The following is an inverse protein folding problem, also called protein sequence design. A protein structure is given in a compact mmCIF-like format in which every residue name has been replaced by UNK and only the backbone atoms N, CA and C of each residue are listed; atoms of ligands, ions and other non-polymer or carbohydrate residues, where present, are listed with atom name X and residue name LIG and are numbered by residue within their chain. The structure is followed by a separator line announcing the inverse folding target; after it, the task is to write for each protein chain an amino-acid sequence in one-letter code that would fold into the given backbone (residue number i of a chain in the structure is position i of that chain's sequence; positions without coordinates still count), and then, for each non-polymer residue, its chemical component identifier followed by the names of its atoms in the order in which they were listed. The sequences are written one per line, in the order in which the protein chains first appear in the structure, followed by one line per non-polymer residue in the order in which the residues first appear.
data_IF_707777053325
#
_entry.id   IF_707777053325
#
_cell.length_a   1.000
_cell.length_b   1.000
_cell.length_c   1.000
_cell.angle_alpha   90.00
_cell.angle_beta   90.00
_cell.angle_gamma   90.00
#
_symmetry.space_group_name_H-M   'P 1'
#
loop_
_entity.id
_entity.type
_entity.pdbx_description
1 polymer ?
#
# COMPACT_ATOMS: atom_id res chain seq x y z
N UNK A 1 5.41 43.24 -41.69
CA UNK A 1 5.36 41.98 -41.91
C UNK A 1 4.38 41.61 -42.86
N UNK A 2 4.81 41.45 -44.49
CA UNK A 2 3.62 40.88 -45.01
C UNK A 2 3.37 39.61 -45.11
N UNK A 3 2.30 38.88 -44.71
CA UNK A 3 1.97 37.48 -44.65
C UNK A 3 1.18 37.26 -46.07
N UNK A 4 1.28 37.23 -47.18
CA UNK A 4 0.91 36.41 -48.31
C UNK A 4 -0.65 35.87 -48.14
N UNK A 5 -1.62 36.18 -48.21
CA UNK A 5 -3.08 35.82 -48.32
C UNK A 5 -2.63 34.57 -49.56
N UNK A 6 -2.52 33.33 -49.49
CA UNK A 6 -2.54 32.40 -50.13
C UNK A 6 -4.26 31.57 -50.29
N UNK A 7 -5.09 32.47 -51.56
CA UNK A 7 -5.84 31.71 -51.79
C UNK A 7 -6.45 30.86 -51.15
N UNK A 8 -7.60 30.61 -50.44
CA UNK A 8 -7.35 28.79 -49.82
C UNK A 8 -7.37 28.38 -48.57
N UNK A 9 -6.30 29.26 -47.64
CA UNK A 9 -5.75 28.50 -46.62
C UNK A 9 -6.36 29.54 -45.44
N UNK A 10 -7.54 28.22 -44.89
CA UNK A 10 -8.58 28.96 -43.44
C UNK A 10 -7.08 29.21 -42.25
N UNK A 11 -7.16 30.07 -41.66
CA UNK A 11 -6.68 30.80 -40.16
C UNK A 11 -6.70 29.86 -39.38
N UNK A 12 -5.11 29.78 -38.40
CA UNK A 12 -5.56 28.32 -37.33
C UNK A 12 -6.50 28.41 -36.75
N UNK A 13 -7.20 29.51 -36.22
CA UNK A 13 -8.55 29.60 -35.51
C UNK A 13 -9.61 29.00 -35.82
N UNK A 14 -9.36 29.04 -37.30
CA UNK A 14 -10.76 28.94 -37.92
C UNK A 14 -10.67 27.11 -38.74
N UNK A 15 -9.33 26.82 -38.40
CA UNK A 15 -8.96 25.55 -38.71
C UNK A 15 -9.28 24.63 -37.22
N UNK A 16 -9.01 25.49 -36.10
CA UNK A 16 -9.08 24.55 -34.78
C UNK A 16 -10.24 24.58 -34.33
N UNK A 17 -10.99 25.53 -34.29
CA UNK A 17 -12.49 25.30 -34.37
C UNK A 17 -13.21 24.36 -35.42
N UNK A 18 -12.95 23.81 -36.49
CA UNK A 18 -13.69 22.68 -37.07
C UNK A 18 -12.79 21.24 -36.69
N UNK A 19 -12.00 21.54 -36.56
CA UNK A 19 -11.12 19.90 -35.49
C UNK A 19 -11.89 19.91 -34.15
N UNK A 20 -12.21 20.82 -33.68
CA UNK A 20 -12.82 20.91 -32.34
C UNK A 20 -14.01 20.23 -32.59
N UNK A 21 -14.94 20.72 -33.45
CA UNK A 21 -16.52 20.54 -33.71
C UNK A 21 -16.39 18.87 -34.55
N UNK A 22 -15.53 18.96 -34.99
CA UNK A 22 -15.43 17.18 -35.88
C UNK A 22 -15.02 15.83 -34.41
N UNK A 23 -14.08 16.35 -33.68
CA UNK A 23 -13.59 15.82 -32.56
C UNK A 23 -15.12 15.68 -31.52
N UNK A 24 -15.75 16.91 -31.44
CA UNK A 24 -17.04 16.74 -30.70
C UNK A 24 -18.41 15.88 -31.49
N UNK A 25 -18.15 15.84 -32.52
CA UNK A 25 -19.32 15.48 -33.30
C UNK A 25 -18.90 14.02 -33.24
N UNK A 26 -17.94 13.29 -33.40
CA UNK A 26 -17.39 11.63 -33.01
C UNK A 26 -17.91 11.33 -31.54
N UNK A 27 -17.55 12.14 -30.24
CA UNK A 27 -17.94 12.04 -29.57
C UNK A 27 -19.61 12.11 -29.03
N UNK A 28 -20.16 12.72 -29.70
CA UNK A 28 -21.67 12.79 -29.74
C UNK A 28 -22.29 11.60 -30.39
N UNK A 29 -21.67 10.90 -31.41
CA UNK A 29 -22.47 9.78 -32.18
C UNK A 29 -21.94 8.30 -31.63
N UNK A 30 -20.64 8.49 -30.91
CA UNK A 30 -20.44 6.84 -29.90
C UNK A 30 -21.30 7.00 -28.53
N UNK A 31 -22.48 7.94 -28.62
CA UNK A 31 -22.61 8.64 -27.00
C UNK A 31 -22.82 6.89 -26.21
N UNK A 32 -22.97 5.68 -26.45
CA UNK A 32 -23.22 4.50 -25.45
C UNK A 32 -22.38 3.89 -25.36
N UNK A 33 -20.92 4.41 -25.76
CA UNK A 33 -19.74 4.11 -25.46
C UNK A 33 -19.07 4.59 -24.50
N UNK A 34 -18.90 6.22 -25.17
CA UNK A 34 -18.97 7.41 -23.80
C UNK A 34 -19.79 7.47 -22.43
N UNK A 35 -20.74 6.88 -22.73
CA UNK A 35 -21.25 6.62 -21.41
C UNK A 35 -21.14 5.43 -20.74
N UNK A 36 -21.25 4.77 -21.20
CA UNK A 36 -20.61 3.28 -20.69
C UNK A 36 -19.13 3.53 -19.98
N UNK A 37 -18.18 4.28 -20.18
CA UNK A 37 -16.81 4.94 -19.96
C UNK A 37 -16.95 6.02 -18.51
N UNK A 38 -17.89 6.54 -18.45
CA UNK A 38 -18.63 7.18 -17.06
C UNK A 38 -19.57 6.44 -16.31
N UNK A 39 -19.93 5.62 -16.38
CA UNK A 39 -20.98 4.64 -15.79
C UNK A 39 -20.06 3.86 -15.03
N UNK A 40 -19.07 2.87 -15.80
CA UNK A 40 -18.19 2.05 -15.15
C UNK A 40 -17.61 2.26 -14.37
N UNK A 41 -17.05 3.19 -13.97
CA UNK A 41 -16.77 3.97 -12.53
C UNK A 41 -17.60 4.09 -11.26
N UNK A 42 -18.64 4.22 -11.48
CA UNK A 42 -19.59 4.47 -10.71
C UNK A 42 -20.29 3.09 -10.22
N UNK A 43 -20.58 1.98 -11.56
CA UNK A 43 -20.94 0.74 -10.84
C UNK A 43 -19.96 0.19 -10.42
N UNK A 44 -18.65 0.33 -10.81
CA UNK A 44 -17.27 -0.10 -9.41
C UNK A 44 -17.37 0.41 -7.80
N UNK A 45 -17.58 0.97 -7.66
CA UNK A 45 -17.75 2.17 -6.50
C UNK A 45 -19.18 1.70 -5.67
N UNK A 46 -20.64 1.55 -6.23
CA UNK A 46 -21.27 1.20 -6.11
C UNK A 46 -21.47 -0.09 -5.56
N UNK A 47 -20.93 -1.33 -6.24
CA UNK A 47 -20.76 -2.95 -6.17
C UNK A 47 -19.57 -2.73 -5.21
N UNK A 48 -18.39 -2.14 -4.87
CA UNK A 48 -17.72 -2.37 -3.70
C UNK A 48 -18.12 -2.16 -2.36
N UNK A 49 -18.63 -0.70 -2.65
CA UNK A 49 -19.83 0.18 -1.19
C UNK A 49 -20.50 -1.47 -0.93
N UNK A 50 -21.31 -1.77 -1.90
CA UNK A 50 -22.39 -2.78 -1.19
C UNK A 50 -21.29 -4.22 -0.28
N UNK A 51 -20.55 -4.52 -0.74
CA UNK A 51 -19.79 -5.37 -0.51
C UNK A 51 -19.02 -5.20 0.79
N UNK A 52 -18.54 -3.94 1.37
CA UNK A 52 -18.62 -3.12 2.08
C UNK A 52 -19.81 -3.39 3.28
N UNK A 53 -20.58 -3.20 3.23
CA UNK A 53 -21.89 -3.21 3.41
C UNK A 53 -22.08 -4.66 4.12
N UNK A 54 -22.08 -5.49 3.29
CA UNK A 54 -22.73 -6.74 3.04
C UNK A 54 -21.63 -7.33 4.30
N UNK A 55 -20.61 -7.12 4.17
CA UNK A 55 -19.31 -7.70 4.99
C UNK A 55 -19.81 -7.03 6.46
N UNK A 56 -20.11 -5.90 7.07
CA UNK A 56 -20.10 -4.97 7.78
C UNK A 56 -21.31 -6.01 8.39
N UNK A 57 -22.84 -5.90 8.11
CA UNK A 57 -23.88 -6.72 8.44
C UNK A 57 -23.35 -8.08 8.78
N UNK A 58 -22.87 -8.82 8.05
CA UNK A 58 -22.65 -10.21 8.81
C UNK A 58 -22.11 -10.08 9.50
N UNK A 59 -20.73 -8.99 9.87
CA UNK A 59 -19.58 -9.61 11.08
C UNK A 59 -20.96 -8.71 12.37
N UNK A 60 -21.90 -8.09 12.23
CA UNK A 60 -23.09 -7.42 13.36
C UNK A 60 -23.84 -9.15 13.85
N UNK A 61 -24.21 -10.32 13.02
CA UNK A 61 -24.81 -10.42 13.27
C UNK A 61 -24.65 -11.97 13.76
N UNK A 62 -22.82 -11.81 14.11
CA UNK A 62 -22.47 -12.68 14.95
C UNK A 62 -21.99 -12.11 16.32
N UNK A 63 -22.03 -10.81 16.50
CA UNK A 63 -22.20 -10.24 17.56
C UNK A 63 -23.42 -10.19 18.92
N UNK A 64 -24.54 -10.91 18.60
CA UNK A 64 -25.58 -11.43 19.71
C UNK A 64 -24.83 -12.35 20.92
N UNK A 65 -23.97 -13.40 20.71
CA UNK A 65 -23.42 -13.75 21.59
C UNK A 65 -22.26 -13.75 22.78
N UNK A 66 -22.00 -12.72 22.70
CA UNK A 66 -21.10 -12.12 23.88
C UNK A 66 -21.23 -10.88 24.77
N UNK A 67 -21.61 -10.78 25.65
CA UNK A 67 -21.65 -9.61 26.60
C UNK A 67 -20.08 -8.73 26.23
N UNK A 68 -20.76 -7.63 25.44
CA UNK A 68 -19.81 -6.84 25.18
C UNK A 68 -19.23 -5.97 26.43
N UNK A 69 -18.10 -6.12 26.51
CA UNK A 69 -17.12 -5.31 27.27
C UNK A 69 -16.48 -4.93 26.15
N UNK A 70 -16.96 -3.50 25.69
CA UNK A 70 -16.59 -2.23 25.46
C UNK A 70 -16.58 -1.21 26.12
N UNK A 71 -16.00 -1.15 26.97
CA UNK A 71 -15.70 -0.27 28.03
C UNK A 71 -15.19 1.17 27.00
N UNK A 72 -15.89 1.92 26.47
CA UNK A 72 -15.10 3.31 26.41
C UNK A 72 -13.96 3.65 26.95
N UNK A 73 -12.63 3.46 26.87
CA UNK A 73 -11.59 3.98 27.72
C UNK A 73 -11.79 5.60 27.48
N UNK A 74 -12.39 6.28 28.34
CA UNK A 74 -11.98 7.67 28.44
C UNK A 74 -11.38 8.60 27.78
N UNK A 75 -10.25 8.10 28.08
CA UNK A 75 -8.68 8.91 27.97
C UNK A 75 -7.76 7.54 27.64
N UNK A 76 -7.49 7.71 26.65
CA UNK A 76 -6.06 6.78 26.11
C UNK A 76 -4.96 6.99 26.43
N UNK A 77 -4.38 6.56 27.66
CA UNK A 77 -3.03 6.73 27.82
C UNK A 77 -2.32 6.58 26.75
N UNK A 78 -1.52 7.92 27.10
CA UNK A 78 -0.46 8.06 25.63
C UNK A 78 0.93 7.01 25.57
N UNK A 79 0.59 6.13 24.99
CA UNK A 79 1.23 4.88 25.02
C UNK A 79 2.33 5.43 23.86
N UNK A 80 3.50 5.24 24.54
CA UNK A 80 4.62 5.15 23.29
C UNK A 80 4.51 4.53 22.15
N UNK A 81 4.33 4.74 20.70
CA UNK A 81 5.07 4.03 19.64
C UNK A 81 5.45 2.22 20.32
N UNK A 82 4.54 1.28 20.02
CA UNK A 82 4.84 0.00 20.24
C UNK A 82 4.94 -0.57 18.83
N UNK A 83 6.04 -1.27 18.61
CA UNK A 83 5.85 -2.28 17.52
C UNK A 83 5.80 -3.81 18.05
N UNK A 84 4.34 -3.57 17.42
CA UNK A 84 4.23 -5.26 17.46
C UNK A 84 5.25 -5.87 17.07
N UNK A 85 5.92 -7.29 17.98
CA UNK A 85 6.74 -8.31 17.69
C UNK A 85 5.79 -9.80 17.17
N UNK A 86 6.08 -10.04 15.73
CA UNK A 86 5.27 -11.25 15.84
C UNK A 86 5.63 -12.28 16.00
N UNK A 87 4.93 -13.45 16.63
CA UNK A 87 5.51 -14.65 16.87
C UNK A 87 6.02 -15.59 16.61
N UNK A 88 7.14 -16.58 17.15
CA UNK A 88 7.98 -17.30 16.51
C UNK A 88 7.42 -18.24 15.16
N UNK A 89 5.99 -18.32 15.52
CA UNK A 89 5.69 -19.23 13.99
C UNK A 89 5.72 -18.08 12.46
N UNK A 90 5.28 -17.21 13.07
CA UNK A 90 4.74 -15.68 12.15
C UNK A 90 6.13 -15.29 11.28
N UNK A 91 7.36 -15.25 12.35
CA UNK A 91 8.90 -14.24 11.55
C UNK A 91 9.37 -14.93 10.35
N UNK A 92 10.08 -13.88 9.77
CA UNK A 92 10.44 -13.99 8.76
C UNK A 92 11.72 -14.57 8.19
N UNK A 93 11.88 -15.93 7.65
CA UNK A 93 12.80 -17.22 7.34
C UNK A 93 13.00 -17.01 5.80
N UNK A 94 13.96 -18.20 5.32
CA UNK A 94 14.44 -17.83 4.39
C UNK A 94 13.58 -19.06 3.37
N UNK A 95 12.88 -18.41 2.49
CA UNK A 95 12.29 -19.55 1.54
C UNK A 95 12.65 -19.28 0.00
N UNK A 96 12.16 -19.94 -0.15
CA UNK A 96 12.32 -20.15 -2.36
C UNK A 96 12.32 -18.80 -2.77
N UNK A 97 11.20 -18.20 -2.92
CA UNK A 97 11.26 -16.77 -3.26
C UNK A 97 12.22 -15.47 -2.20
N UNK A 98 13.13 -15.49 -1.47
CA UNK A 98 13.26 -15.14 -0.35
C UNK A 98 14.54 -15.29 0.04
N UNK A 99 15.49 -15.60 -0.63
CA UNK A 99 16.67 -16.45 -0.83
C UNK A 99 17.91 -15.58 0.01
N UNK A 100 17.21 -14.56 1.14
CA UNK A 100 17.96 -13.50 1.97
C UNK A 100 18.86 -14.22 2.85
N UNK A 101 20.44 -14.19 2.66
CA UNK A 101 21.35 -14.83 4.12
C UNK A 101 21.30 -14.62 5.00
N UNK A 102 20.56 -13.32 5.17
CA UNK A 102 20.48 -12.36 6.23
C UNK A 102 19.07 -13.36 7.23
N UNK A 103 18.24 -14.18 6.61
CA UNK A 103 17.33 -14.31 7.55
C UNK A 103 17.45 -15.84 7.80
N UNK A 104 16.93 -16.18 9.01
CA UNK A 104 17.09 -17.46 9.62
C UNK A 104 16.46 -18.76 8.57
N UNK A 105 16.88 -19.42 8.77
CA UNK A 105 16.30 -20.91 7.87
C UNK A 105 14.99 -21.49 8.62
N UNK A 106 13.86 -22.08 7.56
CA UNK A 106 13.13 -22.26 7.99
C UNK A 106 13.05 -23.40 9.00
N UNK A 107 13.69 -23.87 9.86
CA UNK A 107 14.01 -25.37 11.09
C UNK A 107 13.69 -24.60 12.11
N UNK A 108 13.85 -23.20 12.10
CA UNK A 108 13.60 -22.56 13.50
C UNK A 108 12.15 -22.23 13.85
N UNK A 109 11.22 -21.94 12.78
CA UNK A 109 9.60 -21.95 12.99
C UNK A 109 9.08 -23.32 13.51
N UNK A 110 9.60 -24.59 13.16
CA UNK A 110 9.68 -25.84 13.47
C UNK A 110 10.06 -25.83 15.24
N UNK A 111 11.15 -25.61 15.21
CA UNK A 111 11.44 -25.73 16.60
C UNK A 111 11.21 -24.26 17.62
N UNK A 112 10.00 -23.64 17.54
CA UNK A 112 9.22 -22.33 18.01
C UNK A 112 10.69 -21.70 18.35
N UNK A 113 11.43 -21.31 18.29
CA UNK A 113 12.94 -20.81 18.35
C UNK A 113 13.39 -19.55 17.53
N UNK A 114 12.63 -18.69 16.62
CA UNK A 114 12.76 -18.19 15.50
C UNK A 114 13.07 -17.12 16.32
N UNK A 115 14.85 -16.60 15.80
CA UNK A 115 14.75 -15.03 16.58
C UNK A 115 14.03 -13.87 15.49
N UNK A 116 14.00 -12.91 16.25
CA UNK A 116 13.32 -11.48 15.37
C UNK A 116 14.20 -11.33 14.51
N UNK A 117 14.14 -10.60 13.66
CA UNK A 117 15.16 -9.78 12.29
C UNK A 117 14.78 -8.86 12.33
N UNK A 118 15.61 -7.50 12.99
CA UNK A 118 15.41 -6.16 12.04
C UNK A 118 16.76 -6.14 10.82
N UNK A 119 16.15 -5.62 10.05
CA UNK A 119 16.98 -5.28 8.63
C UNK A 119 17.48 -3.78 8.68
N UNK A 120 18.56 -3.81 8.48
CA UNK A 120 18.61 -2.30 8.80
C UNK A 120 19.61 -2.08 7.23
N UNK A 121 19.30 -0.74 6.23
CA UNK A 121 20.20 -0.61 5.13
C UNK A 121 20.90 0.58 5.64
N UNK A 122 22.09 0.74 5.00
CA UNK A 122 22.59 1.95 4.74
C UNK A 122 24.46 1.63 3.78
N UNK A 123 24.95 2.71 3.36
CA UNK A 123 25.82 2.68 2.55
C UNK A 123 27.56 2.27 3.84
N UNK A 124 27.40 2.77 5.36
CA UNK A 124 28.10 2.19 5.79
C UNK A 124 27.62 0.87 6.90
N UNK A 125 28.55 0.05 6.94
CA UNK A 125 27.83 -1.23 7.97
C UNK A 125 28.43 -1.23 9.18
N UNK A 126 29.37 -0.06 9.34
CA UNK A 126 30.03 -0.42 10.85
C UNK A 126 29.19 1.13 11.43
N UNK A 127 29.22 1.93 11.06
CA UNK A 127 28.46 3.25 10.94
C UNK A 127 26.81 2.71 11.62
N UNK A 128 26.37 2.25 10.45
CA UNK A 128 24.74 1.32 11.17
C UNK A 128 24.54 0.66 12.20
N UNK A 129 25.87 -0.54 12.13
CA UNK A 129 25.51 -1.25 13.52
C UNK A 129 25.95 -0.37 14.61
N UNK A 130 26.59 0.41 14.65
CA UNK A 130 26.83 1.10 15.77
C UNK A 130 25.80 2.42 16.10
N UNK A 131 24.99 2.81 15.47
CA UNK A 131 23.81 3.22 15.72
C UNK A 131 22.77 2.61 16.28
N UNK A 132 22.85 1.28 15.59
CA UNK A 132 21.56 0.39 15.93
C UNK A 132 21.62 0.21 17.37
N UNK A 133 23.32 -0.26 18.10
CA UNK A 133 23.47 -0.54 19.25
C UNK A 133 23.34 0.69 20.71
N UNK A 134 23.38 1.80 19.99
CA UNK A 134 22.69 3.12 20.32
C UNK A 134 21.66 3.71 20.81
N UNK A 135 20.82 3.46 19.61
CA UNK A 135 19.64 3.65 19.78
C UNK A 135 18.29 2.72 19.70
N UNK A 136 18.91 1.57 20.04
CA UNK A 136 17.56 0.70 20.24
C UNK A 136 18.25 0.26 21.48
N UNK A 137 19.06 -0.15 22.06
CA UNK A 137 20.02 -0.49 23.41
C UNK A 137 19.17 -1.58 23.52
N UNK A 138 19.56 -2.95 23.03
CA UNK A 138 18.29 -3.98 22.82
C UNK A 138 19.76 -4.59 23.53
N UNK A 139 19.91 -4.93 24.74
CA UNK A 139 21.15 -6.23 25.54
C UNK A 139 20.77 -7.52 24.59
N UNK A 140 21.71 -7.34 23.04
CA UNK A 140 21.27 -8.97 22.42
C UNK A 140 21.88 -10.06 23.02
N UNK A 141 22.10 -9.75 24.78
CA UNK A 141 22.25 -11.49 25.45
C UNK A 141 20.87 -11.69 25.97
N UNK A 142 19.86 -11.07 26.15
CA UNK A 142 18.68 -11.26 26.81
C UNK A 142 17.26 -11.25 25.78
N UNK A 143 17.32 -11.02 24.82
CA UNK A 143 15.76 -11.73 23.34
C UNK A 143 16.46 -11.71 22.29
N UNK A 144 15.65 -12.81 21.88
CA UNK A 144 16.28 -13.22 20.33
C UNK A 144 16.30 -12.48 19.19
N UNK A 145 17.09 -11.51 19.47
CA UNK A 145 16.81 -10.20 18.48
C UNK A 145 18.34 -9.89 17.43
N UNK A 146 18.62 -10.20 16.69
CA UNK A 146 19.60 -10.58 15.60
C UNK A 146 19.56 -8.93 14.31
N UNK A 147 20.26 -8.12 14.47
CA UNK A 147 20.29 -6.90 13.93
C UNK A 147 21.12 -7.76 12.18
N UNK A 148 20.66 -7.26 11.60
CA UNK A 148 20.90 -7.93 10.15
C UNK A 148 21.22 -6.56 9.61
N UNK A 149 22.15 -6.50 8.47
CA UNK A 149 22.62 -5.15 7.56
C UNK A 149 22.26 -5.61 6.50
N UNK A 150 21.68 -5.17 5.52
CA UNK A 150 20.95 -5.41 4.03
C UNK A 150 21.99 -4.12 3.24
N UNK A 151 23.12 -4.56 2.32
CA UNK A 151 23.14 -4.19 1.14
C UNK A 151 22.11 -4.04 0.08
N UNK A 152 21.48 -3.08 -0.30
CA UNK A 152 20.38 -3.23 -1.45
C UNK A 152 21.51 -2.87 -2.95
#
# INVERSE_FOLDING_TARGET
MEVSTIIGRASFGTQADALFRKSLIYQKRNKSQNCCLLITPLVIVAFCGLLERYMVDISKADTSKDPKMTQEIRDPFAWPPAVDIPSDTTRAVRFKYMPFTDLPPPSCRDAHNCPVSLLFTGTNRSFVMSMFTIYLSIDTSSSNFIPRFVTL
#
